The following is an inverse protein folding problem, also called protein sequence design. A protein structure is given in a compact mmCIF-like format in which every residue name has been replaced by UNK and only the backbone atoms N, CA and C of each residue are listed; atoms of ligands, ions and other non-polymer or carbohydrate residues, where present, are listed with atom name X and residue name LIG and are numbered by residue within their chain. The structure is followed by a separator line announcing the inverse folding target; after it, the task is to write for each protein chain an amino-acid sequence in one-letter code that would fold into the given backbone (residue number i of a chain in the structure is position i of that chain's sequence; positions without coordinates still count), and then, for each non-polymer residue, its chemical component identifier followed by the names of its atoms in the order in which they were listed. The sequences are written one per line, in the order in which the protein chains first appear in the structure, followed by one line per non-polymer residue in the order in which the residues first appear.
data_IF_346730040486
#
_entry.id   IF_346730040486
#
_cell.length_a   1.000
_cell.length_b   1.000
_cell.length_c   1.000
_cell.angle_alpha   90.00
_cell.angle_beta   90.00
_cell.angle_gamma   90.00
#
_symmetry.space_group_name_H-M   'P 1'
#
loop_
_entity.id
_entity.type
_entity.pdbx_description
1 polymer ?
#
# COMPACT_ATOMS: atom_id res chain seq x y z
N UNK A 1 62.29 13.62 -55.65
CA UNK A 1 60.68 13.36 -55.90
C UNK A 1 60.00 11.98 -55.97
N UNK A 2 59.57 11.84 -54.50
CA UNK A 2 58.52 11.62 -54.04
C UNK A 2 57.31 12.24 -53.08
N UNK A 3 56.03 12.36 -54.02
CA UNK A 3 54.93 12.43 -52.89
C UNK A 3 55.22 11.12 -52.07
N UNK A 4 54.46 11.86 -51.08
CA UNK A 4 53.59 10.68 -49.57
C UNK A 4 52.23 11.37 -49.67
N UNK A 5 51.40 10.53 -50.43
CA UNK A 5 49.91 10.56 -50.14
C UNK A 5 49.64 9.87 -48.75
N UNK A 6 48.76 11.27 -47.63
CA UNK A 6 48.81 10.87 -46.55
C UNK A 6 46.89 10.48 -46.30
N UNK A 7 46.75 9.45 -46.27
CA UNK A 7 45.71 8.87 -45.85
C UNK A 7 44.72 9.34 -44.78
N UNK A 8 43.46 10.21 -45.12
CA UNK A 8 42.70 10.33 -43.82
C UNK A 8 42.07 9.59 -43.45
N UNK A 9 42.56 8.85 -42.12
CA UNK A 9 41.24 7.93 -41.39
C UNK A 9 40.14 8.78 -40.91
N UNK A 10 38.71 8.27 -41.03
CA UNK A 10 37.73 9.06 -40.81
C UNK A 10 37.52 8.23 -40.08
N UNK A 11 38.13 9.35 -38.53
CA UNK A 11 37.52 8.72 -37.44
C UNK A 11 36.07 8.80 -37.31
N UNK A 12 35.00 7.79 -37.30
CA UNK A 12 33.48 8.00 -37.58
C UNK A 12 33.68 7.46 -35.82
N UNK A 13 32.80 9.12 -35.22
CA UNK A 13 32.12 8.93 -34.01
C UNK A 13 31.43 8.14 -34.04
N UNK A 14 31.19 7.33 -33.07
CA UNK A 14 30.50 6.58 -32.13
C UNK A 14 28.58 7.62 -31.88
N UNK A 15 27.96 6.84 -32.94
CA UNK A 15 26.39 7.61 -32.95
C UNK A 15 25.93 7.17 -31.62
N UNK A 16 25.66 8.26 -30.46
CA UNK A 16 25.21 8.19 -29.06
C UNK A 16 24.26 7.21 -29.77
N UNK A 17 23.76 6.35 -28.69
CA UNK A 17 22.05 5.54 -28.82
C UNK A 17 20.81 6.60 -28.63
N UNK A 18 19.90 6.68 -30.07
CA UNK A 18 19.05 7.58 -29.93
C UNK A 18 17.95 7.55 -28.63
N UNK A 19 18.17 9.23 -28.30
CA UNK A 19 17.60 9.29 -27.07
C UNK A 19 16.05 8.82 -26.98
N UNK A 20 15.79 7.99 -26.06
CA UNK A 20 14.73 7.44 -25.64
C UNK A 20 13.64 8.25 -25.69
N UNK A 21 12.47 7.97 -26.69
CA UNK A 21 11.22 8.82 -26.93
C UNK A 21 10.38 9.12 -25.68
N UNK A 22 10.40 10.23 -25.06
CA UNK A 22 10.15 10.50 -24.15
C UNK A 22 8.67 11.02 -24.56
N UNK A 23 7.88 10.15 -24.44
CA UNK A 23 6.42 10.03 -24.58
C UNK A 23 6.41 11.59 -23.95
N UNK A 24 5.33 12.34 -24.48
CA UNK A 24 4.43 13.29 -24.29
C UNK A 24 4.44 13.46 -22.37
N UNK A 25 4.50 14.66 -21.97
CA UNK A 25 4.06 14.72 -20.56
C UNK A 25 3.14 14.89 -19.98
N UNK A 26 2.70 14.33 -19.39
CA UNK A 26 1.36 13.53 -18.40
C UNK A 26 0.08 14.77 -18.64
N UNK A 27 -0.73 15.24 -18.92
CA UNK A 27 -1.76 16.35 -18.82
C UNK A 27 -2.05 16.66 -17.41
N UNK A 28 -2.36 17.98 -16.74
CA UNK A 28 -3.21 17.70 -16.07
C UNK A 28 -4.70 17.64 -15.47
N UNK A 29 -4.79 16.91 -16.42
CA UNK A 29 -6.34 16.85 -16.21
C UNK A 29 -5.87 14.74 -15.98
N UNK A 30 -4.89 14.62 -16.49
CA UNK A 30 -4.62 12.82 -15.91
C UNK A 30 -3.91 13.14 -15.23
N UNK A 31 -3.29 14.07 -14.56
CA UNK A 31 -2.85 14.08 -13.17
C UNK A 31 -3.21 14.12 -12.06
N UNK A 32 -4.86 15.16 -12.19
CA UNK A 32 -6.11 14.92 -11.46
C UNK A 32 -6.92 14.59 -11.25
N UNK A 33 -7.19 13.70 -12.23
CA UNK A 33 -7.63 12.10 -12.33
C UNK A 33 -7.13 11.37 -11.41
N UNK A 34 -6.10 11.10 -11.45
CA UNK A 34 -4.82 9.97 -10.67
C UNK A 34 -5.23 10.17 -9.03
N UNK A 35 -5.01 11.79 -8.97
CA UNK A 35 -5.85 12.39 -7.55
C UNK A 35 -7.00 12.25 -6.86
N UNK A 36 -7.72 12.48 -7.71
CA UNK A 36 -9.04 11.67 -7.31
C UNK A 36 -9.34 10.48 -7.33
N UNK A 37 -8.62 9.44 -8.48
CA UNK A 37 -9.15 8.45 -7.92
C UNK A 37 -8.00 7.31 -7.08
N UNK A 38 -7.27 8.13 -6.31
CA UNK A 38 -6.76 7.56 -5.45
C UNK A 38 -6.90 8.00 -4.34
N UNK A 39 -8.14 9.04 -4.20
CA UNK A 39 -8.73 10.05 -3.26
C UNK A 39 -9.62 8.83 -2.44
N UNK A 40 -11.02 8.98 -4.11
CA UNK A 40 -11.87 8.19 -3.40
C UNK A 40 -11.64 5.75 -3.95
N UNK A 41 -10.73 5.34 -4.10
CA UNK A 41 -10.10 3.94 -3.74
C UNK A 41 -10.25 3.93 -2.49
N UNK A 42 -9.54 4.94 -1.75
CA UNK A 42 -9.04 4.61 -0.19
C UNK A 42 -10.29 4.48 0.21
N UNK A 43 -11.78 5.47 0.03
CA UNK A 43 -12.90 5.66 0.33
C UNK A 43 -13.50 4.36 0.48
N UNK A 44 -13.32 3.69 -0.71
CA UNK A 44 -14.15 2.37 -1.12
C UNK A 44 -13.37 1.20 -0.14
N UNK A 45 -12.27 1.35 -0.10
CA UNK A 45 -11.71 0.49 0.31
C UNK A 45 -11.63 0.35 2.25
N UNK A 46 -11.76 1.78 2.51
CA UNK A 46 -12.24 1.76 4.35
C UNK A 46 -13.26 1.09 4.58
N UNK A 47 -14.62 1.62 3.84
CA UNK A 47 -15.52 1.21 3.99
C UNK A 47 -15.77 -0.43 4.33
N UNK A 48 -14.79 -1.38 4.03
CA UNK A 48 -15.30 -3.10 3.99
C UNK A 48 -14.23 -3.00 5.54
N UNK A 49 -13.26 -2.40 6.25
CA UNK A 49 -12.88 -2.66 7.51
C UNK A 49 -13.19 -2.65 8.43
N UNK A 50 -13.67 -2.37 9.62
CA UNK A 50 -13.97 -2.51 11.09
C UNK A 50 -15.75 -2.58 10.71
N UNK A 51 -16.54 -2.02 9.73
CA UNK A 51 -17.51 -1.76 9.33
C UNK A 51 -18.63 -3.28 9.23
N UNK A 52 -17.71 -3.99 8.47
CA UNK A 52 -18.40 -5.31 8.24
C UNK A 52 -19.21 -6.51 9.56
N UNK A 53 -17.91 -6.22 10.03
CA UNK A 53 -18.28 -7.10 11.26
C UNK A 53 -19.18 -6.01 12.49
N UNK A 54 -19.37 -5.37 12.86
CA UNK A 54 -20.26 -4.53 13.21
C UNK A 54 -21.73 -4.67 13.13
N UNK A 55 -21.77 -4.47 11.51
CA UNK A 55 -22.64 -4.83 10.24
C UNK A 55 -23.51 -6.36 10.64
N UNK A 56 -22.66 -6.85 10.36
CA UNK A 56 -22.83 -8.37 10.40
C UNK A 56 -23.49 -8.90 12.22
N UNK A 57 -22.69 -8.43 13.28
CA UNK A 57 -22.99 -8.52 14.16
C UNK A 57 -25.03 -7.92 14.66
N UNK A 58 -25.29 -6.66 13.79
CA UNK A 58 -26.54 -6.03 13.93
C UNK A 58 -27.65 -6.79 13.39
N UNK A 59 -26.91 -7.84 12.47
CA UNK A 59 -27.84 -8.70 11.36
C UNK A 59 -28.11 -10.27 12.20
N UNK A 60 -27.98 -10.16 13.49
CA UNK A 60 -28.02 -11.17 14.47
C UNK A 60 -27.16 -12.64 13.78
N UNK A 61 -25.78 -12.54 13.20
CA UNK A 61 -25.19 -12.92 12.80
C UNK A 61 -24.35 -13.95 14.10
N UNK A 62 -23.74 -14.98 13.99
CA UNK A 62 -23.09 -15.77 14.91
C UNK A 62 -21.49 -14.85 14.66
N UNK A 63 -20.57 -15.01 16.09
CA UNK A 63 -19.38 -14.91 15.65
C UNK A 63 -18.64 -15.24 15.53
N UNK A 64 -19.18 -17.08 14.88
CA UNK A 64 -18.32 -18.19 14.07
C UNK A 64 -18.90 -17.36 12.43
N UNK A 65 -19.55 -17.84 12.53
CA UNK A 65 -19.89 -17.09 10.66
C UNK A 65 -19.16 -15.97 10.64
N UNK A 66 -19.15 -14.56 11.61
CA UNK A 66 -18.50 -13.43 11.41
C UNK A 66 -17.13 -13.67 10.74
N UNK A 67 -16.37 -15.05 11.91
CA UNK A 67 -15.37 -15.10 11.81
C UNK A 67 -14.97 -16.18 10.64
N UNK A 68 -15.31 -16.72 10.28
CA UNK A 68 -15.22 -17.59 8.94
C UNK A 68 -15.44 -16.96 7.89
N UNK A 69 -16.61 -15.68 7.23
CA UNK A 69 -15.83 -14.90 6.36
C UNK A 69 -14.94 -14.00 6.22
N UNK A 70 -14.59 -13.39 7.29
CA UNK A 70 -13.48 -12.62 7.50
C UNK A 70 -12.08 -13.67 7.52
N UNK A 71 -11.93 -14.59 7.99
CA UNK A 71 -10.96 -15.32 8.00
C UNK A 71 -11.04 -15.58 6.30
N UNK A 72 -11.39 -16.00 5.75
CA UNK A 72 -11.86 -16.47 4.20
C UNK A 72 -11.50 -15.38 3.72
N UNK A 73 -11.53 -14.30 3.59
CA UNK A 73 -11.71 -12.55 2.64
C UNK A 73 -9.94 -12.56 3.25
N UNK A 74 -9.18 -12.98 4.42
CA UNK A 74 -8.08 -12.65 4.84
C UNK A 74 -7.20 -13.62 3.87
N UNK A 75 -7.36 -14.69 4.06
CA UNK A 75 -6.65 -15.97 3.57
C UNK A 75 -6.44 -15.74 1.37
N UNK A 76 -7.79 -15.22 0.95
CA UNK A 76 -7.77 -14.88 -0.33
C UNK A 76 -7.00 -13.44 -0.25
N UNK A 77 -6.96 -12.70 0.08
CA UNK A 77 -6.29 -11.23 0.32
C UNK A 77 -4.82 -11.93 0.01
N UNK A 78 -4.02 -12.88 0.88
CA UNK A 78 -2.95 -13.39 1.31
C UNK A 78 -2.51 -14.46 -0.01
N UNK A 79 -3.21 -15.04 -0.42
CA UNK A 79 -2.73 -16.14 -1.37
C UNK A 79 -3.00 -15.35 -2.97
N UNK A 80 -3.45 -14.37 -3.04
CA UNK A 80 -4.16 -13.21 -3.90
C UNK A 80 -2.94 -12.22 -4.47
N UNK A 81 -1.90 -12.24 -3.31
CA UNK A 81 -1.00 -10.62 -3.49
C UNK A 81 -0.43 -11.15 -5.22
N UNK A 82 0.32 -11.87 -5.29
CA UNK A 82 1.44 -12.40 -6.32
C UNK A 82 0.43 -12.72 -7.23
N UNK A 83 -0.64 -13.46 -7.61
CA UNK A 83 -1.47 -13.58 -8.66
C UNK A 83 -2.30 -12.47 -8.71
N UNK A 84 -2.50 -11.08 -8.26
CA UNK A 84 -3.16 -10.14 -8.27
C UNK A 84 -1.92 -9.11 -9.01
N UNK A 85 -0.29 -8.97 -8.89
CA UNK A 85 0.39 -8.27 -9.55
C UNK A 85 0.36 -8.64 -10.93
N UNK A 86 0.95 -10.33 -11.14
CA UNK A 86 0.93 -10.94 -12.20
C UNK A 86 -0.58 -10.44 -13.07
N UNK A 87 -1.53 -10.81 -12.77
CA UNK A 87 -2.37 -9.96 -13.37
C UNK A 87 -2.80 -8.61 -14.31
N UNK A 88 -2.41 -7.99 -13.37
CA UNK A 88 -1.58 -6.51 -13.89
C UNK A 88 -0.68 -6.06 -14.88
N UNK A 89 0.40 -7.42 -14.75
CA UNK A 89 1.59 -7.03 -15.54
C UNK A 89 1.24 -7.88 -17.05
N UNK A 90 0.23 -8.82 -16.78
CA UNK A 90 -0.38 -9.12 -17.91
C UNK A 90 -1.61 -8.60 -18.90
N UNK A 91 -2.35 -7.54 -18.16
CA UNK A 91 -2.99 -6.62 -18.53
C UNK A 91 -2.54 -6.02 -19.19
N UNK A 92 -3.32 -5.56 -21.11
CA UNK A 92 -3.22 -4.47 -21.61
C UNK A 92 -3.51 -3.08 -21.24
N UNK A 93 -4.69 -2.98 -20.23
CA UNK A 93 -4.63 -1.92 -19.83
C UNK A 93 -4.72 -1.67 -18.27
N UNK A 94 -4.21 -1.31 -17.50
CA UNK A 94 -3.88 -0.68 -16.08
C UNK A 94 -5.37 -0.47 -15.39
N UNK A 95 -6.16 0.72 -16.43
CA UNK A 95 -7.34 0.97 -15.83
C UNK A 95 -8.17 0.86 -16.15
N UNK A 96 -8.49 -0.90 -17.08
CA UNK A 96 -9.39 -1.32 -16.98
C UNK A 96 -9.78 -2.67 -15.62
N UNK A 97 -8.43 -2.76 -15.41
CA UNK A 97 -8.20 -4.20 -14.69
C UNK A 97 -8.68 -2.59 -12.82
N UNK A 98 -8.01 -1.72 -12.82
CA UNK A 98 -8.76 -0.86 -11.88
C UNK A 98 -10.38 -1.17 -11.91
N UNK A 99 -10.64 -0.51 -12.91
CA UNK A 99 -11.94 0.11 -13.18
C UNK A 99 -12.79 -1.56 -12.53
N UNK A 100 -12.56 -2.41 -13.50
CA UNK A 100 -13.18 -3.83 -12.48
C UNK A 100 -12.69 -4.32 -11.41
N UNK A 101 -11.47 -3.63 -10.56
CA UNK A 101 -11.64 -4.05 -9.58
C UNK A 101 -12.54 -3.02 -8.45
N UNK A 102 -12.76 -1.67 -8.53
CA UNK A 102 -13.39 -1.00 -8.36
C UNK A 102 -14.60 -1.51 -8.46
N UNK A 103 -15.37 -1.92 -9.87
CA UNK A 103 -16.61 -2.24 -9.98
C UNK A 103 -17.33 -3.80 -9.10
N UNK A 104 -15.72 -4.54 -8.87
CA UNK A 104 -16.13 -5.81 -8.03
C UNK A 104 -16.26 -5.47 -6.20
N UNK A 105 -15.76 -4.61 -6.26
CA UNK A 105 -15.62 -4.21 -4.64
C UNK A 105 -16.99 -3.15 -4.13
N UNK A 106 -17.45 -2.55 -5.06
CA UNK A 106 -18.81 -2.11 -5.04
C UNK A 106 -20.05 -2.82 -5.25
N UNK A 107 -19.72 -3.88 -6.09
CA UNK A 107 -20.86 -4.46 -5.94
C UNK A 107 -20.90 -5.65 -5.30
N UNK A 108 -19.85 -6.07 -4.52
CA UNK A 108 -19.60 -6.71 -2.74
C UNK A 108 -19.96 -6.04 -1.70
N UNK A 109 -20.03 -4.65 -1.54
CA UNK A 109 -20.63 -3.84 -0.91
C UNK A 109 -22.18 -3.25 -1.29
N UNK A 110 -22.22 -3.47 -2.11
CA UNK A 110 -24.02 -3.40 -2.77
C UNK A 110 -24.54 -4.94 -2.35
N UNK A 111 -24.40 -6.20 -2.80
CA UNK A 111 -25.07 -7.39 -2.43
C UNK A 111 -24.88 -7.43 -1.14
N UNK A 112 -23.74 -7.05 0.03
CA UNK A 112 -23.39 -7.48 1.58
C UNK A 112 -25.02 -6.14 2.26
N UNK A 113 -25.03 -5.38 1.52
CA UNK A 113 -26.32 -4.43 1.84
C UNK A 113 -27.45 -4.89 1.80
N UNK A 114 -27.62 -5.24 0.55
CA UNK A 114 -28.71 -5.89 0.16
C UNK A 114 -29.07 -6.87 0.88
N UNK A 115 -28.38 -8.07 0.74
CA UNK A 115 -28.92 -9.34 1.18
C UNK A 115 -27.59 -9.73 2.46
N UNK A 116 -28.08 -9.64 3.60
CA UNK A 116 -26.39 -9.89 4.06
C UNK A 116 -27.03 -11.41 4.59
N UNK A 117 -26.98 -12.31 3.60
CA UNK A 117 -27.07 -13.93 3.77
C UNK A 117 -26.04 -14.57 3.76
N UNK A 118 -25.69 -15.70 4.35
CA UNK A 118 -24.16 -16.19 4.45
C UNK A 118 -23.46 -16.26 3.68
N UNK A 119 -24.00 -16.92 2.49
CA UNK A 119 -23.50 -17.40 0.89
C UNK A 119 -23.10 -16.07 0.17
N UNK A 120 -23.90 -15.35 0.02
CA UNK A 120 -23.56 -13.65 -0.97
C UNK A 120 -22.85 -13.01 -0.17
N UNK A 121 -22.30 -12.45 1.43
CA UNK A 121 -21.32 -12.10 2.13
C UNK A 121 -20.33 -12.67 1.91
N UNK A 122 -20.34 -14.16 2.13
CA UNK A 122 -18.83 -15.24 1.60
C UNK A 122 -18.48 -14.45 0.16
N UNK A 123 -19.03 -14.57 -1.04
CA UNK A 123 -19.03 -14.37 -2.11
C UNK A 123 -18.11 -12.99 -1.84
N UNK A 124 -19.03 -12.42 -1.52
CA UNK A 124 -18.73 -10.82 -1.58
C UNK A 124 -17.41 -10.30 -0.93
N UNK A 125 -17.17 -11.22 -0.17
CA UNK A 125 -15.93 -10.72 0.26
C UNK A 125 -14.81 -11.51 0.21
N UNK A 126 -15.42 -12.60 -1.10
CA UNK A 126 -13.94 -13.28 -2.04
C UNK A 126 -13.83 -12.53 -3.09
N UNK A 127 -14.66 -12.15 -3.70
CA UNK A 127 -14.64 -11.28 -4.49
C UNK A 127 -13.90 -9.38 -3.91
N UNK A 128 -14.30 -9.12 -3.23
CA UNK A 128 -13.68 -8.06 -2.49
C UNK A 128 -12.27 -8.02 -2.15
N UNK A 129 -11.70 -9.23 -1.83
CA UNK A 129 -10.72 -9.54 -1.24
C UNK A 129 -9.32 -9.72 -2.65
N UNK A 130 -10.19 -10.50 -3.74
CA UNK A 130 -9.37 -10.67 -4.82
C UNK A 130 -9.10 -9.93 -5.91
N UNK A 131 -10.25 -8.65 -5.42
CA UNK A 131 -10.04 -6.99 -6.19
C UNK A 131 -9.29 -6.37 -5.45
N UNK A 132 -9.45 -6.32 -4.69
CA UNK A 132 -8.23 -5.47 -3.20
C UNK A 132 -7.13 -5.79 -3.96
N UNK A 133 -6.31 -7.26 -4.21
CA UNK A 133 -4.87 -7.37 -4.62
C UNK A 133 -4.14 -6.83 -6.12
N UNK A 134 -5.45 -6.56 -6.93
CA UNK A 134 -5.04 -5.96 -8.31
C UNK A 134 -4.91 -4.16 -7.92
N UNK A 135 -5.42 -3.53 -7.02
CA UNK A 135 -5.79 -2.25 -7.09
C UNK A 135 -4.48 -1.27 -6.98
N UNK A 136 -3.68 -2.42 -5.94
CA UNK A 136 -2.66 -1.51 -5.41
C UNK A 136 -1.35 -1.50 -6.59
N UNK A 137 -1.45 -2.90 -7.19
CA UNK A 137 -0.59 -2.83 -7.82
C UNK A 137 -0.93 -1.95 -9.53
N UNK A 138 -2.01 -1.88 -9.75
CA UNK A 138 -2.76 -1.18 -10.98
C UNK A 138 -2.40 0.39 -10.46
N UNK A 139 -2.45 0.91 -9.28
CA UNK A 139 -2.73 2.07 -9.32
C UNK A 139 -1.28 2.51 -9.17
N UNK A 140 -0.70 1.79 -8.92
CA UNK A 140 1.27 2.10 -8.72
C UNK A 140 1.73 2.26 -10.51
N UNK A 141 1.08 1.45 -10.93
CA UNK A 141 1.51 1.12 -12.32
C UNK A 141 0.72 2.03 -13.45
N UNK A 142 -0.43 2.64 -12.99
CA UNK A 142 -1.05 3.83 -13.55
C UNK A 142 0.08 4.84 -13.28
N UNK A 143 0.17 4.96 -12.11
CA UNK A 143 1.20 6.14 -11.78
C UNK A 143 2.66 5.94 -12.28
N UNK A 144 3.45 4.79 -12.25
CA UNK A 144 4.83 4.55 -13.17
C UNK A 144 4.43 5.08 -14.46
N UNK A 145 3.62 4.53 -15.39
CA UNK A 145 3.53 4.80 -16.23
C UNK A 145 3.21 5.86 -17.20
N UNK A 146 2.53 7.08 -16.36
CA UNK A 146 1.99 8.26 -16.19
C UNK A 146 3.28 9.12 -16.06
N UNK A 147 4.51 8.71 -15.05
CA UNK A 147 5.43 9.71 -14.88
C UNK A 147 7.08 9.65 -15.19
N UNK A 148 6.79 8.11 -15.78
CA UNK A 148 8.48 7.38 -15.00
C UNK A 148 9.01 7.62 -14.15
N UNK A 149 10.17 6.96 -14.27
CA UNK A 149 11.01 6.62 -12.82
C UNK A 149 12.02 7.76 -12.47
N UNK A 150 11.74 8.83 -12.90
CA UNK A 150 12.21 10.24 -12.57
C UNK A 150 11.44 10.96 -11.68
N UNK A 151 9.56 10.73 -12.07
CA UNK A 151 8.59 11.92 -11.47
C UNK A 151 8.17 10.57 -10.23
N UNK A 152 8.48 9.19 -10.35
CA UNK A 152 7.40 8.67 -9.48
C UNK A 152 7.49 8.83 -7.86
N UNK A 153 8.61 9.09 -7.61
CA UNK A 153 9.22 9.57 -6.29
C UNK A 153 8.27 10.06 -5.55
N UNK A 154 7.87 11.87 -6.17
CA UNK A 154 6.70 12.45 -6.11
C UNK A 154 5.40 12.23 -6.25
N UNK A 155 5.08 11.57 -7.34
CA UNK A 155 3.96 11.35 -7.79
C UNK A 155 2.94 10.27 -6.40
N UNK A 156 4.18 9.38 -6.18
CA UNK A 156 4.20 8.31 -4.81
C UNK A 156 3.93 8.94 -3.24
N UNK A 157 4.39 10.54 -3.04
CA UNK A 157 4.32 11.00 -2.08
C UNK A 157 2.51 11.72 -2.07
N UNK A 158 2.61 12.41 -3.42
CA UNK A 158 1.08 12.94 -3.73
C UNK A 158 0.11 11.72 -3.64
N UNK A 159 0.40 10.57 -4.24
CA UNK A 159 -0.72 9.89 -3.99
C UNK A 159 -1.22 9.04 -2.16
N UNK A 160 0.05 8.92 -1.72
CA UNK A 160 -0.09 8.93 -0.54
C UNK A 160 -0.86 9.71 0.65
N UNK A 161 -0.51 11.17 -0.07
CA UNK A 161 -1.40 12.31 0.44
C UNK A 161 -3.15 12.07 0.39
N UNK A 162 -3.03 11.82 -1.05
CA UNK A 162 -4.66 11.90 -1.45
C UNK A 162 -5.39 10.76 -0.69
N UNK A 163 -4.71 9.82 -1.09
CA UNK A 163 -5.03 8.32 -0.08
C UNK A 163 -5.76 8.70 1.11
N UNK A 164 -4.49 9.37 2.23
CA UNK A 164 -4.60 9.43 3.37
C UNK A 164 -5.94 10.54 4.09
N UNK A 165 -6.28 11.34 3.07
CA UNK A 165 -7.01 12.17 3.42
C UNK A 165 -8.62 11.52 3.10
N UNK A 166 -8.66 10.95 1.76
CA UNK A 166 -9.35 10.23 1.66
C UNK A 166 -9.82 9.31 2.73
N UNK A 167 -8.88 8.06 3.06
CA UNK A 167 -9.11 7.73 4.36
C UNK A 167 -9.72 8.35 5.25
N UNK A 168 -9.28 9.08 5.54
CA UNK A 168 -9.70 10.34 7.10
C UNK A 168 -11.02 10.59 7.10
N UNK A 169 -11.49 11.27 5.72
CA UNK A 169 -12.63 11.99 5.60
C UNK A 169 -14.02 10.48 5.47
N UNK A 170 -13.50 9.39 4.58
CA UNK A 170 -14.31 8.13 5.12
C UNK A 170 -14.59 7.48 5.67
N UNK A 171 -13.74 7.97 6.84
CA UNK A 171 -13.77 7.06 8.30
C UNK A 171 -14.88 7.68 8.78
N UNK A 172 -14.73 9.24 9.03
CA UNK A 172 -15.44 10.15 9.60
C UNK A 172 -16.73 10.09 9.21
N UNK A 173 -17.10 10.25 7.87
CA UNK A 173 -18.18 10.11 6.58
C UNK A 173 -19.16 8.85 7.66
N UNK A 174 -18.24 7.52 6.79
CA UNK A 174 -18.94 6.08 7.29
C UNK A 174 -19.32 5.96 8.80
N UNK A 175 -18.51 6.35 9.55
CA UNK A 175 -18.76 6.53 11.02
C UNK A 175 -20.21 7.34 11.92
N UNK A 176 -19.98 8.37 11.35
CA UNK A 176 -21.29 9.65 11.59
C UNK A 176 -22.53 8.90 10.48
N UNK A 177 -22.38 8.45 9.24
CA UNK A 177 -23.88 8.21 8.62
C UNK A 177 -24.16 6.88 9.52
N UNK A 178 -23.22 5.57 9.99
CA UNK A 178 -23.24 4.19 10.53
C UNK A 178 -24.54 4.95 11.87
N UNK A 179 -23.99 5.65 12.50
CA UNK A 179 -24.54 6.48 13.81
C UNK A 179 -25.61 6.74 13.79
N UNK A 180 -25.57 7.71 12.53
CA UNK A 180 -26.93 8.99 12.54
C UNK A 180 -28.01 7.80 11.69
N UNK A 181 -27.80 6.74 11.16
CA UNK A 181 -28.66 6.24 10.40
C UNK A 181 -28.65 4.71 10.98
N UNK A 182 -27.82 4.21 10.47
CA UNK A 182 -28.17 2.41 10.64
C UNK A 182 -26.38 1.91 9.56
N UNK A 183 -25.60 0.61 10.35
CA UNK A 183 -24.36 0.40 9.25
C UNK A 183 -24.81 -0.32 8.69
N UNK A 184 -26.06 -0.18 7.46
CA UNK A 184 -26.42 -1.18 6.59
C UNK A 184 -25.78 0.22 5.74
N UNK A 185 -26.40 1.40 5.97
CA UNK A 185 -26.00 2.61 4.56
C UNK A 185 -24.65 2.75 4.58
N UNK A 186 -23.76 2.64 5.56
CA UNK A 186 -22.33 2.52 4.79
C UNK A 186 -21.74 1.68 4.03
N UNK A 187 -22.83 0.35 3.40
CA UNK A 187 -21.76 0.39 2.30
C UNK A 187 -22.97 0.46 1.24
N UNK A 188 -24.18 1.09 1.47
CA UNK A 188 -25.18 1.58 0.16
C UNK A 188 -24.17 2.68 -0.27
N UNK A 189 -23.37 3.61 0.53
CA UNK A 189 -22.17 4.76 0.91
C UNK A 189 -21.00 4.03 -0.30
N UNK A 190 -20.06 3.11 0.36
CA UNK A 190 -19.23 2.60 -0.27
C UNK A 190 -19.81 2.09 -1.87
N UNK A 191 -20.71 2.16 -1.77
CA UNK A 191 -21.44 1.07 -3.62
C UNK A 191 -21.38 2.35 -4.02
N UNK A 192 -21.86 3.28 -3.79
CA UNK A 192 -22.28 4.40 -4.33
C UNK A 192 -20.71 4.94 -5.20
N UNK A 193 -19.92 5.32 -4.14
CA UNK A 193 -18.25 6.01 -4.23
C UNK A 193 -17.86 5.26 -6.05
N UNK A 194 -18.29 4.39 -6.01
CA UNK A 194 -18.06 3.26 -7.24
C UNK A 194 -18.27 4.61 -8.73
N UNK A 195 -19.22 5.73 -8.44
CA UNK A 195 -19.43 6.80 -9.36
C UNK A 195 -18.30 7.79 -9.10
N UNK A 196 -18.11 8.33 -8.43
CA UNK A 196 -16.83 9.63 -8.55
C UNK A 196 -15.58 8.88 -8.62
N UNK A 197 -15.40 7.37 -8.20
CA UNK A 197 -14.32 6.65 -8.52
C UNK A 197 -13.77 6.50 -10.18
N UNK A 198 -14.74 6.09 -10.44
CA UNK A 198 -14.92 5.89 -12.39
C UNK A 198 -14.57 7.03 -12.92
N UNK A 199 -15.72 8.11 -12.51
CA UNK A 199 -15.06 9.74 -13.37
C UNK A 199 -13.89 9.93 -12.84
N UNK A 200 -13.36 9.85 -11.68
CA UNK A 200 -11.83 9.90 -11.78
C UNK A 200 -10.72 9.22 -12.35
N UNK A 201 -11.18 7.83 -12.69
CA UNK A 201 -9.97 6.92 -13.54
C UNK A 201 -10.36 7.14 -14.20
N UNK A 202 -11.38 7.31 -15.51
CA UNK A 202 -11.40 7.83 -17.17
C UNK A 202 -11.36 9.02 -17.24
N UNK A 203 -11.33 10.05 -16.47
CA UNK A 203 -10.52 11.14 -16.82
C UNK A 203 -8.91 11.24 -16.85
N UNK A 204 -8.27 10.10 -16.42
CA UNK A 204 -6.82 9.37 -17.16
C UNK A 204 -6.60 9.14 -18.54
N UNK A 205 -6.30 9.86 -19.09
CA UNK A 205 -6.13 9.32 -20.92
C UNK A 205 -5.19 8.17 -20.89
N UNK A 206 -5.64 7.02 -21.66
CA UNK A 206 -4.77 5.89 -21.78
C UNK A 206 -4.10 6.00 -22.65
N UNK A 207 -3.63 7.07 -23.93
CA UNK A 207 -2.41 7.06 -24.35
C UNK A 207 -1.89 8.27 -23.45
N UNK A 208 -1.61 8.32 -22.58
CA UNK A 208 -0.18 8.76 -21.49
C UNK A 208 0.15 8.41 -21.21
N UNK A 209 -0.22 7.07 -20.81
CA UNK A 209 0.19 5.67 -19.58
C UNK A 209 1.53 5.23 -21.19
N UNK A 210 2.34 5.48 -20.58
CA UNK A 210 3.19 4.49 -21.14
C UNK A 210 3.46 2.90 -20.73
N UNK A 211 2.89 2.02 -21.65
CA UNK A 211 3.05 0.45 -20.85
C UNK A 211 4.41 -0.09 -20.71
N UNK A 212 5.32 0.06 -21.43
CA UNK A 212 6.53 -0.22 -20.81
C UNK A 212 7.22 0.23 -19.32
N UNK A 213 6.78 1.51 -19.70
CA UNK A 213 7.14 1.85 -18.32
C UNK A 213 5.96 1.41 -16.85
N UNK A 214 4.81 1.14 -17.08
CA UNK A 214 3.89 0.91 -16.35
C UNK A 214 4.46 -0.23 -15.57
N UNK A 215 4.99 -1.05 -16.48
CA UNK A 215 5.55 -2.60 -16.33
C UNK A 215 6.98 -2.75 -15.75
N UNK A 216 7.62 -1.70 -15.68
CA UNK A 216 9.28 -2.02 -15.22
C UNK A 216 9.70 -1.77 -16.45
N UNK A 217 9.46 -2.18 -17.67
CA UNK A 217 10.09 -2.92 -19.27
C UNK A 217 9.23 -3.23 -20.00
N UNK A 218 10.25 -4.25 -21.08
CA UNK A 218 9.11 -4.50 -22.12
C UNK A 218 8.29 -5.39 -21.70
N UNK A 219 7.00 -5.55 -21.92
CA UNK A 219 5.80 -6.44 -21.72
C UNK A 219 6.21 -7.60 -22.41
N UNK A 220 6.92 -8.64 -21.31
CA UNK A 220 6.62 -10.18 -22.34
C UNK A 220 5.82 -11.14 -21.37
N UNK A 221 5.06 -10.50 -20.01
CA UNK A 221 4.10 -11.57 -19.20
C UNK A 221 3.47 -11.99 -19.69
N UNK A 222 3.10 -12.89 -19.87
CA UNK A 222 1.62 -13.82 -20.16
C UNK A 222 1.58 -14.62 -18.52
N UNK A 223 0.37 -14.35 -18.13
CA UNK A 223 0.02 -15.36 -16.67
C UNK A 223 0.48 -16.83 -16.89
N UNK A 224 0.92 -17.73 -18.15
CA UNK A 224 1.88 -18.65 -18.35
C UNK A 224 3.08 -18.40 -17.75
N UNK A 225 3.68 -17.29 -17.43
CA UNK A 225 5.23 -17.15 -17.50
C UNK A 225 5.27 -16.64 -15.96
N UNK A 226 3.99 -16.98 -15.29
CA UNK A 226 4.59 -16.74 -13.81
C UNK A 226 5.09 -17.48 -12.69
N UNK A 227 5.73 -18.68 -13.07
CA UNK A 227 6.68 -19.21 -12.73
C UNK A 227 7.95 -19.07 -13.03
N UNK A 228 8.19 -18.79 -14.19
CA UNK A 228 9.35 -17.78 -14.64
C UNK A 228 9.69 -16.66 -13.97
N UNK A 229 8.76 -15.91 -13.67
CA UNK A 229 8.76 -14.22 -13.20
C UNK A 229 9.37 -14.55 -11.70
N UNK A 230 8.47 -15.28 -10.74
CA UNK A 230 9.31 -15.59 -9.52
C UNK A 230 10.33 -16.49 -9.44
N UNK A 231 10.43 -16.97 -10.27
CA UNK A 231 12.41 -17.23 -10.11
C UNK A 231 13.29 -16.65 -10.47
N UNK A 232 12.84 -15.58 -11.20
CA UNK A 232 13.84 -14.37 -11.80
C UNK A 232 13.89 -13.48 -10.90
N UNK A 233 12.08 -13.22 -9.82
CA UNK A 233 12.78 -12.55 -8.97
C UNK A 233 13.17 -12.51 -7.68
N UNK A 234 12.82 -14.18 -7.32
CA UNK A 234 13.90 -14.74 -6.26
C UNK A 234 15.25 -14.74 -6.10
N UNK A 235 15.88 -14.36 -7.79
CA UNK A 235 17.54 -14.02 -7.96
C UNK A 235 17.74 -12.11 -7.21
N UNK A 236 16.35 -11.98 -7.04
CA UNK A 236 16.69 -9.77 -7.01
C UNK A 236 16.66 -9.83 -5.24
N UNK A 237 18.16 -9.99 -5.28
CA UNK A 237 18.61 -9.66 -3.73
C UNK A 237 17.73 -8.04 -3.10
N UNK A 238 17.85 -6.98 -3.31
CA UNK A 238 17.29 -5.84 -3.13
C UNK A 238 15.80 -6.32 -2.32
N UNK A 239 15.12 -6.69 -3.73
CA UNK A 239 13.97 -7.01 -3.54
C UNK A 239 13.55 -7.83 -2.32
N UNK A 240 14.06 -8.72 -1.92
CA UNK A 240 13.95 -9.70 -0.84
C UNK A 240 14.24 -9.39 -0.14
N UNK A 241 15.37 -8.42 0.30
CA UNK A 241 15.71 -8.04 1.09
C UNK A 241 14.65 -6.81 1.51
N UNK A 242 14.06 -6.15 0.77
CA UNK A 242 12.86 -5.18 0.75
C UNK A 242 11.32 -5.91 1.45
N UNK A 243 11.65 -7.31 1.00
CA UNK A 243 10.02 -7.74 1.38
C UNK A 243 10.39 -8.72 2.74
N UNK A 244 11.81 -9.16 3.27
CA UNK A 244 11.81 -9.61 4.54
C UNK A 244 12.04 -7.84 5.82
N UNK A 245 12.08 -6.75 5.12
CA UNK A 245 12.23 -5.51 5.90
C UNK A 245 10.18 -5.36 5.99
N UNK A 246 9.78 -5.48 4.92
CA UNK A 246 8.49 -5.39 4.84
C UNK A 246 7.82 -6.74 6.31
N UNK A 247 7.99 -7.59 5.89
CA UNK A 247 7.66 -8.94 6.90
C UNK A 247 7.70 -8.19 8.07
N UNK A 248 9.03 -7.88 8.79
CA UNK A 248 9.54 -7.56 10.51
C UNK A 248 8.32 -6.28 10.71
N UNK A 249 8.68 -5.24 9.76
CA UNK A 249 7.76 -4.40 9.81
C UNK A 249 6.51 -4.56 10.14
N UNK A 250 5.51 -5.20 9.73
CA UNK A 250 3.82 -5.76 9.53
C UNK A 250 3.54 -6.40 10.54
N UNK A 251 4.84 -7.53 11.21
CA UNK A 251 4.69 -8.29 12.53
C UNK A 251 4.84 -7.26 13.72
N UNK A 252 5.90 -5.90 13.71
CA UNK A 252 6.09 -5.40 14.85
C UNK A 252 4.59 -4.60 14.90
N UNK A 253 4.42 -4.11 13.70
CA UNK A 253 3.57 -2.74 13.64
C UNK A 253 1.79 -3.38 13.81
N UNK A 254 1.16 -4.47 13.07
CA UNK A 254 -0.11 -4.51 12.90
C UNK A 254 -0.98 -4.86 14.11
N UNK A 255 -0.92 -5.69 15.24
CA UNK A 255 -0.90 -5.43 16.85
C UNK A 255 -0.94 -4.17 17.40
N UNK A 256 0.14 -3.33 17.57
CA UNK A 256 -0.34 -2.26 18.05
C UNK A 256 -1.10 -1.47 18.14
N UNK A 257 -2.25 -1.04 17.04
CA UNK A 257 -3.82 0.15 17.20
C UNK A 257 -4.27 -1.18 17.45
N UNK A 258 -4.79 -2.30 17.32
CA UNK A 258 -5.82 -3.18 18.20
C UNK A 258 -5.40 -3.21 19.36
N UNK A 259 -3.78 -3.44 20.08
CA UNK A 259 -3.24 -3.69 21.40
C UNK A 259 -3.90 -2.27 21.87
N UNK A 260 -3.50 -1.37 21.84
CA UNK A 260 -3.70 -0.14 22.23
C UNK A 260 -5.29 -0.01 22.42
N UNK A 261 -6.03 0.05 21.53
CA UNK A 261 -7.34 -0.12 21.48
C UNK A 261 -8.05 -0.73 22.68
N UNK A 262 -7.54 -1.51 22.95
CA UNK A 262 -8.59 -2.76 23.99
C UNK A 262 -7.32 -2.12 25.55
N UNK A 263 -6.29 -1.51 25.41
CA UNK A 263 -5.71 -0.72 26.46
C UNK A 263 -6.77 0.57 26.74
N UNK A 264 -6.54 1.28 25.89
CA UNK A 264 -7.90 2.81 26.31
C UNK A 264 -9.02 2.35 26.32
N UNK A 265 -9.40 1.28 26.18
CA UNK A 265 -11.07 0.75 26.24
C UNK A 265 -11.17 0.14 27.93
N UNK A 266 -10.39 -0.13 28.42
CA UNK A 266 -9.93 -0.48 30.17
C UNK A 266 -9.80 0.60 30.68
N UNK A 267 -8.93 1.62 30.28
CA UNK A 267 -8.09 2.40 31.48
C UNK A 267 -9.21 3.83 31.17
N UNK A 268 -9.76 3.98 30.12
CA UNK A 268 -10.50 5.10 30.33
C UNK A 268 -11.96 5.17 29.26
N UNK A 269 -13.08 4.71 30.24
CA UNK A 269 -14.40 4.51 29.36
C UNK A 269 -14.63 5.26 28.68
N UNK A 270 -14.94 6.41 29.47
CA UNK A 270 -15.73 7.73 28.47
C UNK A 270 -15.17 8.40 27.16
N UNK A 271 -13.90 8.31 27.42
CA UNK A 271 -13.11 8.66 26.31
C UNK A 271 -12.62 8.01 25.04
N UNK A 272 -12.86 6.26 25.19
CA UNK A 272 -11.98 5.30 24.84
C UNK A 272 -12.21 5.66 22.96
N UNK A 273 -13.64 6.15 23.04
CA UNK A 273 -14.28 6.01 21.22
C UNK A 273 -13.79 7.19 20.87
N UNK A 274 -13.51 8.20 21.31
CA UNK A 274 -12.59 9.18 20.79
C UNK A 274 -11.20 9.24 20.83
N UNK A 275 -10.74 8.83 21.91
CA UNK A 275 -9.10 8.54 22.04
C UNK A 275 -8.61 7.30 20.70
N UNK A 276 -9.62 6.54 20.91
CA UNK A 276 -8.91 5.50 19.17
C UNK A 276 -9.24 5.95 18.01
N UNK A 277 -10.55 6.86 18.01
CA UNK A 277 -10.63 7.65 16.56
C UNK A 277 -9.75 8.59 16.44
N UNK A 278 -8.79 9.33 17.55
CA UNK A 278 -7.62 10.16 17.48
C UNK A 278 -6.52 9.15 16.97
N UNK A 279 -6.25 8.07 17.27
CA UNK A 279 -5.42 6.94 17.18
C UNK A 279 -5.42 6.69 15.53
N UNK A 280 -6.61 7.02 14.74
CA UNK A 280 -6.87 6.67 13.55
C UNK A 280 -6.16 7.65 12.56
N UNK A 281 -7.20 9.00 13.14
CA UNK A 281 -6.83 10.25 12.34
C UNK A 281 -5.81 10.49 12.06
N UNK A 282 -4.30 10.97 13.93
CA UNK A 282 -3.64 11.64 13.91
C UNK A 282 -2.53 10.65 12.68
N UNK A 283 -1.92 9.70 12.67
CA UNK A 283 -1.28 9.14 11.71
C UNK A 283 -1.46 9.74 9.49
N UNK A 284 -2.52 9.77 9.87
CA UNK A 284 -3.37 10.23 8.58
C UNK A 284 -3.08 12.05 7.92
N UNK A 285 -3.12 12.49 9.11
CA UNK A 285 -2.93 13.71 9.34
C UNK A 285 -1.26 13.91 8.63
N UNK A 286 -0.39 13.28 9.52
CA UNK A 286 0.67 13.06 9.17
C UNK A 286 1.35 12.47 7.99
N UNK A 287 0.50 11.24 7.70
CA UNK A 287 0.97 10.92 6.18
C UNK A 287 0.24 11.88 5.35
N UNK A 288 -0.76 12.85 5.42
CA UNK A 288 -1.03 13.72 4.07
C UNK A 288 -0.25 14.82 4.25
N UNK A 289 0.21 15.12 5.43
CA UNK A 289 1.45 16.62 5.25
C UNK A 289 3.01 16.06 5.36
N UNK A 290 3.30 14.89 5.09
CA UNK A 290 5.25 14.18 5.16
C UNK A 290 5.31 13.47 3.93
N UNK A 291 3.91 13.06 3.37
CA UNK A 291 3.98 11.60 2.29
C UNK A 291 4.92 12.35 1.11
N UNK A 292 4.36 14.03 0.51
CA UNK A 292 4.74 14.76 -0.69
C UNK A 292 6.33 15.05 -0.66
N UNK A 293 6.69 15.62 0.68
CA UNK A 293 7.65 16.25 1.17
C UNK A 293 9.17 14.37 1.05
N UNK A 294 8.48 13.44 1.88
CA UNK A 294 9.24 12.21 1.48
C UNK A 294 9.94 11.68 0.27
N UNK A 295 8.81 11.77 -0.82
CA UNK A 295 8.98 11.58 -2.50
C UNK A 295 10.11 12.38 -3.12
N UNK A 296 10.10 13.70 -2.79
CA UNK A 296 10.68 14.87 -3.04
C UNK A 296 12.16 14.34 -2.48
N UNK A 297 12.26 14.36 -0.90
CA UNK A 297 13.68 13.90 -0.59
C UNK A 297 14.19 12.65 -0.61
N UNK A 298 13.30 11.65 -1.47
CA UNK A 298 13.63 10.30 -2.29
C UNK A 298 14.79 10.76 -2.62
N UNK A 299 14.60 11.41 -3.66
CA UNK A 299 15.21 11.93 -5.02
C UNK A 299 16.83 12.10 -4.65
N UNK A 300 17.25 13.25 -3.39
CA UNK A 300 18.09 13.68 -3.15
C UNK A 300 19.16 13.13 -2.33
N UNK A 301 18.17 12.40 -0.97
CA UNK A 301 19.07 11.59 0.03
C UNK A 301 18.94 10.29 -0.37
N UNK A 302 18.49 9.76 -1.07
CA UNK A 302 17.69 8.26 -1.13
C UNK A 302 16.81 7.69 -0.57
N UNK A 303 16.66 6.14 -0.86
CA UNK A 303 16.02 5.62 -0.16
C UNK A 303 15.89 4.87 1.18
N UNK A 304 17.36 4.44 1.19
CA UNK A 304 17.62 3.75 2.53
C UNK A 304 17.98 4.77 3.99
N UNK A 305 18.29 5.77 3.62
CA UNK A 305 17.93 6.34 4.71
C UNK A 305 16.52 7.19 5.44
N UNK A 306 15.98 7.43 4.69
CA UNK A 306 14.43 7.92 4.33
C UNK A 306 13.45 6.00 5.15
N UNK A 307 13.99 5.61 4.42
CA UNK A 307 13.43 4.29 5.06
C UNK A 307 14.10 3.60 6.53
N UNK A 308 15.74 4.09 7.39
CA UNK A 308 16.02 4.41 8.27
C UNK A 308 15.10 4.90 9.36
N UNK A 309 14.75 6.09 8.68
CA UNK A 309 13.78 6.80 9.66
C UNK A 309 12.47 6.30 9.99
N UNK A 310 12.01 5.81 9.00
CA UNK A 310 10.51 5.00 9.15
C UNK A 310 10.63 3.74 9.71
N UNK A 311 11.53 3.21 9.96
CA UNK A 311 11.59 1.57 10.37
C UNK A 311 12.41 2.13 12.10
N UNK A 312 12.92 3.39 12.14
CA UNK A 312 13.65 3.75 13.97
C UNK A 312 12.05 4.31 14.50
N UNK A 313 11.30 5.02 13.83
CA UNK A 313 10.17 5.31 14.42
C UNK A 313 8.94 3.98 14.84
N UNK A 314 8.86 2.79 14.48
CA UNK A 314 8.12 1.73 14.67
C UNK A 314 8.90 0.83 16.57
N UNK A 315 10.11 0.72 16.52
CA UNK A 315 10.44 0.22 18.03
C UNK A 315 10.34 1.82 19.21
N UNK A 316 10.56 2.42 18.81
CA UNK A 316 10.11 3.83 19.35
C UNK A 316 8.97 3.83 19.77
N UNK A 317 7.97 3.98 18.93
CA UNK A 317 6.39 3.86 19.40
C UNK A 317 5.87 2.98 19.89
N UNK A 318 6.75 1.52 19.80
CA UNK A 318 6.52 -0.01 20.54
C UNK A 318 6.78 0.39 22.10
N UNK A 319 7.91 0.39 22.28
CA UNK A 319 8.63 1.31 23.74
C UNK A 319 7.61 1.87 24.87
N UNK A 320 7.59 2.82 23.64
CA UNK A 320 6.46 4.55 24.18
C UNK A 320 5.20 3.48 24.85
N UNK A 321 4.36 3.13 23.84
CA UNK A 321 3.23 2.25 24.05
C UNK A 321 3.35 1.10 25.55
N UNK A 322 4.56 0.93 25.72
CA UNK A 322 4.79 0.07 26.69
C UNK A 322 5.05 0.78 28.29
N UNK A 323 4.97 1.85 28.25
CA UNK A 323 6.02 2.51 29.32
C UNK A 323 4.91 3.72 29.71
N UNK A 324 4.33 4.31 28.36
CA UNK A 324 3.61 5.54 29.00
C UNK A 324 2.24 5.06 29.43
N UNK A 325 1.16 5.20 30.73
CA UNK A 325 -0.04 5.14 31.20
C UNK A 325 -0.78 6.18 30.91
N UNK A 326 -0.73 7.41 30.26
CA UNK A 326 -1.58 8.38 30.12
C UNK A 326 -2.02 8.35 28.54
N UNK A 327 -3.75 7.86 28.68
CA UNK A 327 -4.58 7.98 27.27
C UNK A 327 -3.88 9.09 26.19
N UNK A 328 -4.09 10.23 26.95
CA UNK A 328 -3.75 11.91 25.59
C UNK A 328 -2.43 11.40 25.22
N UNK A 329 -1.37 11.27 26.31
CA UNK A 329 0.00 10.99 25.32
C UNK A 329 0.15 9.56 24.68
N UNK A 330 -0.61 8.79 24.65
CA UNK A 330 -0.63 7.77 24.11
C UNK A 330 -1.23 8.31 22.02
N UNK A 331 -2.04 8.75 22.45
CA UNK A 331 -2.50 9.69 21.04
C UNK A 331 -1.39 10.26 20.15
N UNK A 332 -0.63 11.24 21.06
CA UNK A 332 0.92 11.57 20.85
C UNK A 332 1.68 10.71 20.06
N UNK A 333 1.74 9.64 20.74
CA UNK A 333 2.48 8.58 20.29
C UNK A 333 2.56 8.14 19.29
N UNK A 334 1.28 8.09 18.32
CA UNK A 334 0.33 7.73 16.88
C UNK A 334 0.92 8.55 16.09
N UNK A 335 1.99 9.64 16.41
CA UNK A 335 2.42 10.89 15.25
C UNK A 335 3.71 9.77 14.56
N UNK A 336 4.10 9.04 15.76
CA UNK A 336 5.44 7.92 15.10
C UNK A 336 4.74 6.84 14.12
N UNK A 337 3.78 6.32 14.51
CA UNK A 337 2.93 5.22 12.96
C UNK A 337 2.75 6.46 11.61
N UNK A 338 2.24 7.80 12.14
CA UNK A 338 2.28 8.43 11.12
C UNK A 338 3.60 8.50 9.89
N UNK A 339 4.95 8.74 10.74
CA UNK A 339 6.10 8.98 9.90
C UNK A 339 6.64 7.32 9.60
N UNK A 340 6.33 6.75 9.90
CA UNK A 340 6.89 5.28 9.69
C UNK A 340 5.64 5.00 7.98
N UNK A 341 4.20 4.96 8.39
CA UNK A 341 3.45 4.89 7.36
C UNK A 341 3.78 6.08 6.15
N UNK A 342 4.31 7.32 6.40
CA UNK A 342 4.90 8.52 5.26
C UNK A 342 5.67 7.97 4.72
N UNK A 343 6.69 7.18 5.30
CA UNK A 343 7.83 6.55 4.66
C UNK A 343 7.11 5.70 3.68
N UNK A 344 7.25 4.39 4.63
CA UNK A 344 7.23 2.83 3.76
C UNK A 344 6.02 3.54 2.78
N UNK A 345 4.63 4.44 3.39
CA UNK A 345 4.03 4.19 2.11
C UNK A 345 4.74 4.88 0.34
N UNK A 346 5.43 5.30 0.82
CA UNK A 346 6.67 5.88 -0.62
C UNK A 346 7.82 5.29 -0.82
N UNK A 347 7.93 4.80 0.14
CA UNK A 347 9.12 4.69 -0.36
C UNK A 347 9.48 2.75 -0.89
N UNK A 348 8.32 2.18 -0.37
CA UNK A 348 8.58 1.07 -0.67
C UNK A 348 8.05 0.13 -1.94
N UNK A 349 7.38 1.10 -2.72
CA UNK A 349 6.70 1.28 -4.30
C UNK A 349 7.70 1.70 -4.90
N UNK A 350 8.73 2.41 -4.46
CA UNK A 350 9.63 3.26 -5.04
C UNK A 350 10.79 2.64 -5.42
N UNK A 351 11.50 1.91 -4.10
CA UNK A 351 12.26 0.43 -3.94
C UNK A 351 11.93 -0.58 -4.70
N UNK A 352 11.21 -1.32 -4.71
CA UNK A 352 10.65 -2.11 -5.93
C UNK A 352 10.18 -1.39 -7.34
N UNK A 353 10.55 -0.15 -7.45
CA UNK A 353 10.26 0.25 -9.05
C UNK A 353 11.71 0.75 -9.18
N UNK A 354 12.57 0.47 -8.26
CA UNK A 354 14.31 0.62 -8.96
C UNK A 354 14.67 -0.47 -9.00
N UNK A 355 14.40 -1.62 -8.37
CA UNK A 355 14.58 -2.97 -8.04
C UNK A 355 14.15 -3.97 -9.38
N UNK A 356 13.27 -3.14 -9.99
CA UNK A 356 13.04 -4.27 -10.72
C UNK A 356 12.99 -3.10 -12.52
N UNK A 357 13.34 -2.40 -12.79
CA UNK A 357 13.77 -1.36 -13.68
C UNK A 357 14.28 -2.45 -14.69
N UNK A 358 13.74 -2.48 -16.08
CA UNK A 358 14.07 -3.27 -17.03
C UNK A 358 13.32 -4.81 -17.09
N UNK A 359 12.86 -5.41 -15.88
CA UNK A 359 12.18 -6.50 -16.37
C UNK A 359 11.00 -6.99 -16.85
N UNK A 360 10.28 -5.75 -16.49
CA UNK A 360 8.97 -5.72 -17.05
C UNK A 360 7.62 -6.55 -16.00
N UNK A 361 8.31 -6.46 -14.86
CA UNK A 361 7.71 -6.95 -13.46
C UNK A 361 7.49 -7.05 -12.05
N UNK A 362 7.67 -5.74 -12.55
CA UNK A 362 6.55 -4.25 -11.42
C UNK A 362 5.91 -4.66 -10.38
N UNK A 363 4.43 -5.18 -11.14
CA UNK A 363 3.26 -5.85 -10.32
C UNK A 363 3.27 -6.74 -9.84
N UNK A 364 4.52 -7.59 -10.07
CA UNK A 364 4.59 -9.10 -9.78
C UNK A 364 5.31 -8.91 -8.14
N UNK A 365 6.35 -8.30 -8.34
CA UNK A 365 7.35 -7.83 -7.28
C UNK A 365 6.86 -6.87 -6.07
N UNK A 366 5.74 -6.03 -6.55
CA UNK A 366 5.06 -5.35 -5.54
C UNK A 366 3.83 -6.48 -4.43
N UNK A 367 3.73 -7.99 -5.36
CA UNK A 367 2.30 -8.60 -5.08
C UNK A 367 3.26 -9.87 -4.09
N UNK A 368 4.75 -9.56 -4.38
CA UNK A 368 5.90 -10.80 -3.89
C UNK A 368 5.89 -9.43 -1.96
N UNK A 369 6.26 -8.59 -2.46
CA UNK A 369 6.44 -7.70 -0.82
C UNK A 369 5.09 -7.87 0.07
N UNK A 370 3.68 -7.63 -1.25
CA UNK A 370 2.81 -7.41 -0.14
C UNK A 370 2.35 -9.16 0.57
N UNK A 371 2.72 -10.01 -0.23
CA UNK A 371 2.70 -11.30 0.14
C UNK A 371 3.25 -11.63 1.71
N UNK A 372 4.35 -10.28 1.46
CA UNK A 372 4.98 -10.58 2.90
C UNK A 372 4.94 -9.82 4.31
N UNK A 373 3.59 -8.73 3.58
CA UNK A 373 3.31 -7.65 4.41
C UNK A 373 2.17 -8.67 4.98
N UNK A 374 1.60 -9.38 4.36
CA UNK A 374 -0.01 -9.58 5.00
C UNK A 374 0.38 -11.05 5.94
N UNK A 375 1.48 -11.84 5.61
CA UNK A 375 2.45 -12.72 6.26
C UNK A 375 2.80 -12.27 7.91
N UNK A 376 3.56 -10.73 7.66
CA UNK A 376 4.11 -9.93 9.19
C UNK A 376 2.68 -9.72 10.08
N UNK A 377 1.78 -9.27 8.69
CA UNK A 377 0.50 -8.54 9.74
C UNK A 377 -0.28 -9.70 10.64
N UNK A 378 -0.38 -10.93 9.64
CA UNK A 378 -1.03 -11.96 10.33
C UNK A 378 -1.12 -12.43 11.86
N UNK A 379 0.59 -12.84 11.47
CA UNK A 379 1.34 -13.36 12.79
C UNK A 379 1.81 -12.24 13.63
N UNK A 380 1.54 -10.95 13.52
CA UNK A 380 1.72 -10.00 14.39
C UNK A 380 0.52 -10.14 15.53
N UNK A 381 -0.76 -9.94 15.04
CA UNK A 381 -2.12 -10.34 16.26
C UNK A 381 -2.06 -11.60 16.68
N UNK A 382 -1.80 -12.41 16.51
CA UNK A 382 -1.63 -13.68 17.07
C UNK A 382 -0.99 -13.71 18.46
N UNK A 383 0.94 -13.83 17.58
CA UNK A 383 1.72 -13.21 18.88
C UNK A 383 1.66 -12.58 20.07
N UNK A 384 0.97 -10.99 19.25
CA UNK A 384 0.82 -9.99 20.33
C UNK A 384 -0.24 -10.45 21.03
N UNK A 385 -1.46 -11.12 20.80
CA UNK A 385 -2.62 -11.48 21.40
C UNK A 385 -2.14 -12.30 22.41
N UNK A 386 -1.09 -13.11 22.54
CA UNK A 386 -0.82 -14.17 23.34
C UNK A 386 0.16 -13.89 23.96
N UNK A 387 0.95 -13.02 23.82
CA UNK A 387 1.91 -12.47 24.93
C UNK A 387 1.09 -11.21 25.57
N UNK A 388 0.36 -10.30 25.23
CA UNK A 388 -0.98 -9.73 25.92
C UNK A 388 -1.54 -10.68 26.81
N UNK A 389 -2.10 -11.58 26.84
CA UNK A 389 -2.73 -12.51 27.77
C UNK A 389 -1.80 -13.39 29.09
N UNK A 390 -0.75 -13.48 28.56
CA UNK A 390 0.12 -14.31 29.17
C UNK A 390 1.31 -13.67 30.03
N UNK A 391 1.69 -12.43 29.27
CA UNK A 391 2.84 -11.59 29.96
C UNK A 391 2.00 -9.78 30.54
N UNK A 392 1.22 -9.57 29.88
CA UNK A 392 0.95 -8.52 29.67
C UNK A 392 1.15 -7.76 28.71
N UNK A 393 -0.01 -6.51 28.92
CA UNK A 393 0.03 -6.16 27.41
C UNK A 393 1.59 -4.90 27.31
N UNK A 394 2.18 -4.40 28.47
CA UNK A 394 3.25 -3.96 28.28
C UNK A 394 4.33 -4.80 27.86
N UNK A 395 4.59 -5.90 28.33
CA UNK A 395 5.23 -6.73 27.51
C UNK A 395 4.94 -7.09 26.16
N UNK A 396 3.96 -7.33 25.82
CA UNK A 396 3.49 -7.47 24.21
C UNK A 396 4.09 -6.44 23.22
N UNK A 397 3.85 -4.71 24.01
CA UNK A 397 4.18 -3.70 22.82
C UNK A 397 5.83 -4.09 22.93
N UNK A 398 6.70 -4.04 24.12
CA UNK A 398 8.39 -4.26 24.20
C UNK A 398 8.81 -5.33 23.24
N UNK A 399 7.98 -6.58 23.10
CA UNK A 399 8.43 -7.81 22.19
C UNK A 399 7.58 -7.15 20.97
N UNK A 400 7.37 -6.78 20.77
CA UNK A 400 6.72 -6.09 19.15
C UNK A 400 7.62 -4.54 18.96
N UNK A 401 8.64 -4.08 20.25
CA UNK A 401 9.18 -3.09 19.76
C UNK A 401 10.73 -4.05 19.14
N UNK A 402 11.21 -4.88 19.84
CA UNK A 402 12.03 -5.73 19.78
C UNK A 402 11.85 -6.53 18.48
N UNK A 403 10.64 -6.82 17.83
CA UNK A 403 10.71 -7.15 16.63
C UNK A 403 11.20 -5.86 15.24
N UNK A 404 10.09 -4.98 15.44
CA UNK A 404 10.60 -3.83 14.93
C UNK A 404 12.20 -3.24 14.74
N UNK A 405 13.15 -3.27 15.62
CA UNK A 405 14.08 -3.15 16.32
C UNK A 405 15.40 -3.78 15.00
N UNK A 406 14.75 -5.28 15.14
CA UNK A 406 14.92 -6.58 14.05
C UNK A 406 14.93 -5.92 12.64
N UNK A 407 14.00 -5.33 12.43
CA UNK A 407 13.54 -4.85 11.15
C UNK A 407 14.39 -3.81 10.62
N UNK A 408 14.86 -3.41 11.80
CA UNK A 408 15.38 -1.62 11.68
C UNK A 408 17.13 -2.19 11.43
N UNK A 409 17.71 -3.34 12.34
CA UNK A 409 18.99 -3.57 11.84
C UNK A 409 19.02 -4.52 10.43
N UNK A 410 17.54 -4.67 9.96
CA UNK A 410 18.28 -5.72 8.88
C UNK A 410 17.57 -4.62 7.39
N UNK A 411 17.55 -3.28 7.55
CA UNK A 411 17.45 -1.91 6.54
C UNK A 411 18.90 -1.70 6.35
N UNK A 412 19.39 -1.35 8.01
CA UNK A 412 20.94 -1.20 8.05
C UNK A 412 21.70 -1.64 7.70
N UNK A 413 21.40 -3.26 8.18
CA UNK A 413 22.80 -3.91 7.22
C UNK A 413 23.01 -4.45 6.09
N UNK A 414 21.49 -4.41 5.78
CA UNK A 414 21.63 -5.42 4.43
C UNK A 414 20.62 -4.67 3.46
N UNK A 415 19.93 -3.64 3.61
CA UNK A 415 18.98 -3.20 2.19
C UNK A 415 20.22 -2.03 1.47
N UNK A 416 20.65 -2.65 0.23
CA UNK A 416 21.31 -1.56 -0.25
C UNK A 416 20.61 -0.22 -0.48
N UNK A 417 21.57 1.00 -0.72
CA UNK A 417 20.88 2.25 -1.80
C UNK A 417 20.71 1.78 -3.02
N UNK A 418 19.20 2.00 -3.47
CA UNK A 418 18.23 1.69 -5.08
C UNK A 418 18.23 2.44 -5.52
N UNK A 419 18.25 4.33 -5.60
CA UNK A 419 18.44 5.28 -5.60
C UNK A 419 19.02 5.16 -7.23
N UNK A 420 18.68 5.26 -8.50
CA UNK A 420 19.56 5.55 -9.48
C UNK A 420 20.63 6.73 -9.52
N UNK A 421 21.70 6.55 -9.91
CA UNK A 421 22.57 7.05 -9.68
C UNK A 421 22.48 8.44 -10.75
N UNK A 422 22.51 9.48 -10.07
CA UNK A 422 22.48 10.56 -11.58
C UNK A 422 23.50 10.34 -12.57
N UNK A 423 22.96 10.01 -13.45
CA UNK A 423 23.68 9.88 -14.84
C UNK A 423 24.05 11.18 -15.04
N UNK A 424 25.73 11.34 -14.80
CA UNK A 424 26.19 12.48 -15.11
C UNK A 424 26.19 12.98 -16.58
#
# INVERSE_FOLDING_TARGET
VHRLEGGAEDHATPKLPAHSRHGPAPSRDSLRGLDWFVFFMADVQTGFGPFVSVYLTTQAWTQVDIGLVLTVGSLIALAGQMPGGAVVDAARSERLVAACGVIAISASAFALAAWPIFLLVLLGRVLHAAASCVLGPAMAAISLGLVGHAGIGERLGRNARFASIGTGLAAAAMGALGYLTSSRYVFFATAALIVPTLIALFRIRPGEIDPERAHGGKHDAGLRKLGEGLLALAGNRPLLILAACALFFHLANAAMLPLMGSLLTTRSSDWATVLIAACIVVPQLVVAAFSPWVGRQAQQWGRRPLLLVGFAALPLRGVLFGAVTDPFLLVGVQLLDGISAAMLGVLVPLVIADATRGTGRFNLAQGIVGSAVGIGASLSTTLAGYASDTLGSSAAFFGLAALGFAGLILVWTSLPETRPDAVD
#
